data_IF_468786008061
#
_entry.id   IF_468786008061
#
_cell.length_a   1.000
_cell.length_b   1.000
_cell.length_c   1.000
_cell.angle_alpha   90.00
_cell.angle_beta   90.00
_cell.angle_gamma   90.00
#
_symmetry.space_group_name_H-M   'P 1'
#
loop_
_entity.id
_entity.type
_entity.pdbx_description
1 polymer ?
#
# COMPACT_ATOMS: atom_id res chain seq x y z
N UNK A 1 27.54 -0.30 -5.90
CA UNK A 1 26.82 -1.06 -4.93
C UNK A 1 27.07 -0.52 -3.33
N UNK A 2 26.13 -0.52 -2.94
CA UNK A 2 26.56 0.33 -1.03
C UNK A 2 26.40 -1.17 -0.49
N UNK A 3 27.73 -1.03 0.19
CA UNK A 3 27.98 -2.47 1.04
C UNK A 3 26.97 -1.97 2.10
N UNK A 4 25.88 -2.78 2.43
CA UNK A 4 24.98 -2.93 3.46
C UNK A 4 25.89 -3.02 4.82
N UNK A 5 26.69 -4.23 5.00
CA UNK A 5 27.11 -4.55 6.06
C UNK A 5 28.18 -2.99 6.45
N UNK A 6 28.78 -2.49 5.57
CA UNK A 6 29.96 -1.38 5.58
C UNK A 6 29.18 -0.39 6.16
N UNK A 7 28.11 0.13 5.75
CA UNK A 7 26.68 1.00 6.41
C UNK A 7 26.48 0.74 7.94
N UNK A 8 26.35 -0.21 7.91
CA UNK A 8 25.96 -0.54 9.37
C UNK A 8 26.92 -0.66 10.33
N UNK A 9 28.35 -0.77 10.20
CA UNK A 9 29.20 -0.64 11.10
C UNK A 9 29.86 0.62 11.24
N UNK A 10 29.41 1.67 10.59
CA UNK A 10 29.71 2.85 10.84
C UNK A 10 28.56 4.07 11.41
N UNK A 11 27.40 2.97 11.27
CA UNK A 11 25.80 4.08 11.93
C UNK A 11 25.17 3.08 13.03
N UNK A 12 24.91 3.51 13.87
CA UNK A 12 24.00 3.16 14.66
C UNK A 12 22.05 3.40 14.34
N UNK A 13 21.99 1.94 14.05
CA UNK A 13 20.48 1.95 13.53
C UNK A 13 19.85 1.48 14.46
N UNK A 14 18.95 1.85 14.71
CA UNK A 14 17.97 1.07 16.23
C UNK A 14 16.76 0.83 15.14
N UNK A 15 16.25 1.29 13.99
CA UNK A 15 14.92 1.09 13.46
C UNK A 15 15.30 0.68 11.60
N UNK A 16 14.90 0.13 11.05
CA UNK A 16 14.55 -0.24 9.73
C UNK A 16 13.02 -0.19 9.34
N UNK A 17 12.53 0.61 8.40
CA UNK A 17 11.59 0.51 7.89
C UNK A 17 11.55 0.03 6.52
N UNK A 18 11.02 -1.32 5.93
CA UNK A 18 11.21 -1.85 4.62
C UNK A 18 10.08 -1.74 4.00
N UNK A 19 10.24 -0.43 2.96
CA UNK A 19 9.11 0.02 1.64
C UNK A 19 9.12 -0.45 0.44
N UNK A 20 10.70 -1.04 0.03
CA UNK A 20 11.17 -1.00 -1.25
C UNK A 20 10.25 -2.52 -1.15
N UNK A 21 9.63 -2.15 -3.22
CA UNK A 21 9.18 -2.92 -3.61
C UNK A 21 9.40 -3.36 -4.69
N UNK A 22 9.44 -4.54 -5.90
CA UNK A 22 8.91 -4.49 -7.07
C UNK A 22 7.47 -5.35 -7.43
N UNK A 23 6.34 -4.74 -8.24
CA UNK A 23 5.25 -5.20 -8.10
C UNK A 23 4.85 -6.03 -9.36
N UNK A 24 6.25 -6.63 -9.74
CA UNK A 24 6.28 -8.08 -10.49
C UNK A 24 5.02 -7.96 -11.76
N UNK A 25 5.51 -6.42 -12.63
CA UNK A 25 4.88 -6.43 -14.04
C UNK A 25 4.86 -7.39 -14.73
N UNK A 26 6.41 -8.04 -14.89
CA UNK A 26 6.68 -9.00 -15.87
C UNK A 26 6.51 -10.53 -14.84
N UNK A 27 5.52 -10.86 -15.61
CA UNK A 27 4.75 -12.63 -14.65
C UNK A 27 6.13 -13.44 -15.29
N UNK A 28 6.68 -13.68 -16.51
CA UNK A 28 7.32 -13.80 -17.24
C UNK A 28 8.87 -14.24 -16.56
N UNK A 29 9.52 -13.14 -16.04
CA UNK A 29 10.83 -13.57 -15.59
C UNK A 29 10.81 -12.50 -13.56
N UNK A 30 10.21 -14.07 -12.98
CA UNK A 30 10.09 -13.77 -11.95
C UNK A 30 11.19 -12.99 -10.93
N UNK A 31 12.47 -13.16 -11.74
CA UNK A 31 13.94 -13.35 -10.97
C UNK A 31 14.03 -11.67 -9.87
N UNK A 32 13.86 -10.71 -10.66
CA UNK A 32 13.89 -9.25 -10.27
C UNK A 32 13.19 -9.21 -9.47
N UNK A 33 11.85 -9.66 -9.17
CA UNK A 33 10.99 -9.23 -8.56
C UNK A 33 11.08 -10.13 -6.67
N UNK A 34 11.58 -11.44 -7.06
CA UNK A 34 12.11 -12.19 -5.90
C UNK A 34 13.70 -11.41 -5.27
N UNK A 35 14.13 -11.26 -6.11
CA UNK A 35 15.69 -10.03 -5.76
C UNK A 35 15.24 -8.81 -4.83
N UNK A 36 14.29 -8.47 -5.66
CA UNK A 36 13.64 -7.54 -4.83
C UNK A 36 12.97 -7.47 -3.38
N UNK A 37 11.85 -8.38 -3.41
CA UNK A 37 10.91 -8.43 -2.26
C UNK A 37 10.97 -9.58 -1.51
N UNK A 38 12.54 -10.36 -1.59
CA UNK A 38 12.69 -11.80 -1.10
C UNK A 38 14.04 -11.28 -0.40
N UNK A 39 15.14 -11.39 -1.51
CA UNK A 39 16.80 -11.72 -1.02
C UNK A 39 17.15 -9.94 -0.89
N UNK A 40 16.94 -9.19 -1.19
CA UNK A 40 17.15 -7.87 -0.66
C UNK A 40 16.76 -7.79 1.29
N UNK A 41 15.25 -7.69 1.29
CA UNK A 41 15.19 -7.76 2.47
C UNK A 41 15.31 -8.78 3.55
N UNK A 42 15.23 -9.92 3.04
CA UNK A 42 16.56 -10.69 4.11
C UNK A 42 17.43 -10.63 4.22
N UNK A 43 18.51 -9.88 3.48
CA UNK A 43 19.93 -9.38 3.67
C UNK A 43 20.19 -8.48 4.49
N UNK A 44 19.16 -7.24 4.41
CA UNK A 44 18.61 -6.31 5.50
C UNK A 44 18.91 -7.02 6.71
N UNK A 45 17.72 -7.94 6.58
CA UNK A 45 17.38 -8.28 8.16
C UNK A 45 18.20 -9.17 9.02
N UNK A 46 18.99 -10.11 8.37
CA UNK A 46 20.14 -10.74 8.60
C UNK A 46 21.55 -9.69 8.69
N UNK A 47 21.49 -8.52 8.44
CA UNK A 47 22.80 -7.51 8.90
C UNK A 47 21.90 -7.23 10.03
N UNK A 48 20.55 -6.49 10.07
CA UNK A 48 19.99 -6.01 11.06
C UNK A 48 20.09 -6.55 12.65
N UNK A 49 19.86 -8.04 12.45
CA UNK A 49 20.55 -8.94 13.59
C UNK A 49 22.10 -8.75 13.88
N UNK A 50 22.74 -9.23 13.10
CA UNK A 50 24.16 -9.37 13.07
C UNK A 50 24.79 -8.04 13.74
N UNK A 51 24.21 -6.56 13.94
CA UNK A 51 24.38 -5.08 13.90
C UNK A 51 23.22 -4.91 15.37
N UNK A 52 22.52 -5.52 16.16
CA UNK A 52 21.93 -5.42 16.55
C UNK A 52 20.85 -4.33 16.76
N UNK A 53 20.15 -4.21 15.78
CA UNK A 53 19.15 -3.70 15.19
C UNK A 53 17.65 -3.74 16.43
N UNK A 54 17.28 -2.86 16.93
CA UNK A 54 16.25 -3.19 17.92
C UNK A 54 14.85 -3.21 17.31
N UNK A 55 14.38 -3.04 16.00
CA UNK A 55 12.71 -3.00 15.20
C UNK A 55 13.41 -3.16 13.83
N UNK A 56 12.24 -3.87 13.24
CA UNK A 56 12.54 -4.22 12.14
C UNK A 56 11.40 -4.38 11.39
N UNK A 57 10.76 -3.19 10.71
CA UNK A 57 9.27 -2.86 10.17
C UNK A 57 9.12 -3.09 8.80
N UNK A 58 8.13 -4.44 8.06
CA UNK A 58 7.74 -5.02 7.07
C UNK A 58 6.65 -4.02 6.35
N UNK A 59 6.40 -3.75 5.18
CA UNK A 59 5.44 -3.45 4.29
C UNK A 59 4.80 -4.61 3.57
N UNK A 60 4.02 -5.49 4.25
CA UNK A 60 3.40 -6.04 3.10
C UNK A 60 2.24 -5.98 2.62
N UNK A 61 1.60 -7.12 1.46
CA UNK A 61 0.24 -7.01 1.22
C UNK A 61 -0.63 -7.39 1.32
N UNK A 62 -1.86 -7.09 1.56
CA UNK A 62 -3.48 -8.07 1.55
C UNK A 62 -3.44 -9.08 1.04
N UNK A 63 -2.88 -8.96 -0.08
CA UNK A 63 -3.24 -10.01 -1.38
C UNK A 63 -2.61 -11.47 -0.89
N UNK A 64 -3.43 -12.10 -1.10
CA UNK A 64 -3.22 -13.54 -0.61
C UNK A 64 -2.15 -14.35 -2.23
N UNK A 65 -1.39 -15.07 -1.29
CA UNK A 65 0.18 -15.30 -2.17
C UNK A 65 -0.18 -16.10 -3.90
N UNK A 66 -1.35 -16.21 -4.15
CA UNK A 66 -2.01 -17.10 -5.39
C UNK A 66 -2.35 -15.94 -6.97
N UNK A 67 -2.22 -15.16 -6.01
CA UNK A 67 -2.44 -14.18 -7.16
C UNK A 67 -2.01 -13.67 -7.91
N UNK A 68 -0.39 -13.38 -8.00
CA UNK A 68 0.29 -12.97 -8.30
C UNK A 68 2.11 -13.11 -8.08
N UNK A 69 2.92 -12.94 -8.73
CA UNK A 69 4.09 -13.49 -8.20
C UNK A 69 4.62 -11.89 -7.39
N UNK A 70 4.57 -11.08 -6.83
CA UNK A 70 4.59 -9.88 -6.13
C UNK A 70 3.63 -10.37 -4.96
N UNK A 71 2.63 -11.03 -4.52
CA UNK A 71 2.23 -11.42 -3.88
C UNK A 71 2.83 -12.84 -3.28
N UNK A 72 3.12 -13.29 -3.98
CA UNK A 72 3.82 -14.52 -3.52
C UNK A 72 4.75 -14.16 -2.66
N UNK A 73 5.90 -13.30 -3.51
CA UNK A 73 7.52 -12.82 -3.19
C UNK A 73 7.03 -12.42 -1.76
N UNK A 74 6.27 -11.48 -1.49
CA UNK A 74 5.88 -10.92 -0.21
C UNK A 74 5.60 -11.65 0.93
N UNK A 75 4.77 -12.62 0.71
CA UNK A 75 4.46 -14.00 1.59
C UNK A 75 5.50 -14.72 1.97
N UNK A 76 6.38 -15.03 1.49
CA UNK A 76 7.65 -15.98 1.14
C UNK A 76 8.28 -14.93 2.36
N UNK A 77 8.76 -13.95 2.25
CA UNK A 77 9.48 -13.09 2.68
C UNK A 77 8.61 -12.69 4.62
N UNK A 78 7.26 -13.15 4.43
CA UNK A 78 6.89 -13.29 6.26
C UNK A 78 7.41 -13.94 6.69
N UNK A 79 7.57 -15.52 5.92
CA UNK A 79 8.01 -16.84 6.45
C UNK A 79 9.48 -16.44 7.40
N UNK A 80 10.52 -15.45 6.77
CA UNK A 80 11.82 -15.32 7.07
C UNK A 80 11.33 -14.48 8.27
N UNK A 81 10.69 -13.39 8.34
CA UNK A 81 10.35 -12.79 9.34
C UNK A 81 9.95 -13.36 10.72
N UNK A 82 9.10 -14.17 10.23
CA UNK A 82 8.90 -15.50 11.35
C UNK A 82 10.17 -16.34 12.29
N UNK A 83 10.65 -16.51 10.73
CA UNK A 83 11.74 -17.25 11.42
C UNK A 83 12.97 -16.48 12.62
N UNK A 84 13.16 -15.13 12.59
CA UNK A 84 13.82 -14.69 12.83
C UNK A 84 12.95 -13.87 13.66
N UNK A 85 11.64 -13.68 14.86
CA UNK A 85 10.92 -13.27 15.55
C UNK A 85 11.83 -13.32 16.92
N UNK A 86 12.33 -13.98 17.12
CA UNK A 86 13.26 -14.27 18.42
C UNK A 86 14.52 -13.60 18.68
N UNK A 87 14.86 -12.78 17.55
CA UNK A 87 16.35 -12.20 17.35
C UNK A 87 16.40 -10.70 17.47
N UNK A 88 15.01 -10.33 17.05
CA UNK A 88 14.60 -8.86 16.95
C UNK A 88 13.54 -8.60 16.79
N UNK A 89 12.51 -7.38 17.03
CA UNK A 89 11.55 -7.06 16.81
C UNK A 89 10.73 -6.70 15.78
N UNK A 90 9.75 -7.70 15.48
CA UNK A 90 9.38 -7.66 14.19
C UNK A 90 7.94 -6.98 13.93
N UNK A 91 7.41 -5.68 13.02
CA UNK A 91 6.52 -5.15 12.99
C UNK A 91 5.84 -5.26 11.50
N UNK A 92 5.12 -6.19 10.82
CA UNK A 92 4.31 -6.80 9.75
C UNK A 92 3.09 -5.76 9.68
N UNK A 93 3.14 -5.15 8.16
CA UNK A 93 2.00 -3.90 8.16
C UNK A 93 1.82 -4.60 6.38
N UNK A 94 0.35 -5.19 6.66
CA UNK A 94 -0.29 -5.50 5.35
C UNK A 94 -1.32 -4.40 5.39
N UNK A 95 -1.39 -3.50 3.90
CA UNK A 95 -1.39 -2.56 3.67
C UNK A 95 -2.48 -2.63 2.47
N UNK A 96 -3.82 -2.30 3.00
CA UNK A 96 -4.97 -2.12 1.68
C UNK A 96 -4.31 -1.27 0.81
N UNK A 97 -5.76 -1.07 -0.10
CA UNK A 97 -5.43 0.25 -1.57
C UNK A 97 -5.21 1.64 -0.49
N UNK A 98 -4.07 1.78 -0.34
CA UNK A 98 -3.67 3.11 -0.22
C UNK A 98 -3.24 4.20 -1.55
N UNK A 99 -3.58 5.57 -1.11
CA UNK A 99 -3.59 6.46 -2.33
C UNK A 99 -3.21 7.85 -1.53
N UNK A 100 -2.68 8.80 -2.91
CA UNK A 100 -2.53 9.99 -2.15
C UNK A 100 -1.85 10.96 -3.26
N UNK A 101 -1.31 11.64 -2.64
CA UNK A 101 -0.47 12.82 -4.27
C UNK A 101 0.78 12.19 -4.00
N UNK A 102 1.17 12.68 -5.40
CA UNK A 102 2.24 12.19 -6.07
C UNK A 102 2.29 10.58 -6.11
N UNK A 103 1.42 9.85 -5.99
CA UNK A 103 1.29 8.44 -6.39
C UNK A 103 1.72 8.25 -7.70
N UNK A 104 1.93 6.42 -8.27
CA UNK A 104 2.31 6.16 -9.43
C UNK A 104 0.98 6.16 -10.27
N UNK A 105 0.80 7.00 -11.01
CA UNK A 105 0.20 7.02 -12.78
C UNK A 105 -0.71 6.01 -12.62
N UNK A 106 -0.20 4.88 -12.80
CA UNK A 106 -0.34 3.57 -13.49
C UNK A 106 -1.48 2.86 -12.42
N UNK A 107 -1.07 3.46 -11.19
CA UNK A 107 -2.00 2.87 -9.90
C UNK A 107 -3.73 3.41 -10.25
N UNK A 108 -4.41 2.14 -9.63
CA UNK A 108 -5.73 2.72 -10.05
C UNK A 108 -6.34 3.91 -9.77
N UNK A 109 -6.52 4.23 -8.73
CA UNK A 109 -6.82 5.98 -7.77
C UNK A 109 -6.17 6.88 -8.62
N UNK A 110 -5.09 6.69 -8.74
CA UNK A 110 -4.21 8.24 -10.19
C UNK A 110 -4.90 8.68 -11.26
N UNK A 111 -5.18 7.10 -11.95
CA UNK A 111 -5.12 6.84 -13.04
C UNK A 111 -6.67 7.66 -13.44
N UNK A 112 -7.35 7.33 -12.70
CA UNK A 112 -8.84 7.54 -12.83
C UNK A 112 -9.27 8.78 -12.54
N UNK A 113 -8.49 9.37 -11.07
CA UNK A 113 -8.52 10.84 -11.03
C UNK A 113 -8.00 11.69 -12.88
N UNK A 114 -7.14 11.16 -13.11
CA UNK A 114 -6.43 11.97 -13.95
C UNK A 114 -7.31 11.55 -15.17
N UNK A 115 -7.86 10.59 -15.66
CA UNK A 115 -9.43 10.14 -16.65
C UNK A 115 -9.77 11.06 -16.27
N UNK A 116 -10.78 11.32 -15.37
CA UNK A 116 -11.80 12.00 -15.03
C UNK A 116 -11.44 13.45 -14.51
N UNK A 117 -10.28 13.87 -14.46
CA UNK A 117 -10.11 15.39 -14.50
C UNK A 117 -9.99 15.87 -16.11
N UNK A 118 -9.70 14.72 -17.45
CA UNK A 118 -9.70 15.07 -18.70
C UNK A 118 -10.67 15.24 -19.31
N UNK A 119 -12.33 15.56 -18.66
CA UNK A 119 -13.52 15.30 -19.08
C UNK A 119 -13.74 15.64 -20.59
N UNK A 120 -13.23 14.67 -21.27
CA UNK A 120 -13.21 14.70 -22.54
C UNK A 120 -14.65 14.22 -23.29
N UNK A 121 -15.37 15.06 -24.38
CA UNK A 121 -16.95 14.61 -24.98
C UNK A 121 -16.48 13.29 -25.16
N UNK A 122 -17.65 12.35 -25.14
CA UNK A 122 -17.95 11.14 -26.13
C UNK A 122 -16.49 10.22 -24.80
N UNK A 123 -16.16 10.77 -24.00
CA UNK A 123 -15.02 9.87 -23.19
C UNK A 123 -16.00 8.62 -22.58
N UNK A 124 -15.59 7.18 -23.07
CA UNK A 124 -16.03 6.15 -22.37
C UNK A 124 -14.98 5.31 -21.44
N UNK A 125 -15.28 4.71 -20.16
CA UNK A 125 -14.70 4.02 -19.51
C UNK A 125 -14.84 2.83 -19.04
N UNK A 126 -14.73 1.67 -19.73
CA UNK A 126 -15.22 0.52 -20.07
C UNK A 126 -14.37 -0.56 -18.23
N UNK A 127 -15.06 -0.77 -17.39
CA UNK A 127 -15.18 -1.42 -16.11
C UNK A 127 -15.76 -2.86 -16.16
N UNK A 128 -15.60 -3.21 -15.27
CA UNK A 128 -16.13 -4.53 -14.31
C UNK A 128 -17.88 -3.80 -13.72
N UNK A 129 -18.40 -5.23 -13.46
CA UNK A 129 -19.17 -4.52 -12.82
C UNK A 129 -19.23 -3.22 -11.79
N UNK A 130 -17.99 -3.44 -10.96
CA UNK A 130 -17.88 -3.11 -9.83
C UNK A 130 -18.63 -2.79 -8.53
N UNK A 131 -18.60 -4.30 -8.31
CA UNK A 131 -19.68 -4.52 -7.09
C UNK A 131 -18.47 -5.02 -5.87
N UNK A 132 -17.44 -5.18 -6.27
CA UNK A 132 -16.46 -5.59 -5.11
C UNK A 132 -15.84 -4.63 -4.17
N UNK A 133 -15.66 -4.92 -3.28
CA UNK A 133 -15.71 -3.86 -2.31
C UNK A 133 -13.78 -4.06 -1.71
N UNK A 134 -13.48 -2.72 -1.46
CA UNK A 134 -12.38 -2.23 -1.21
C UNK A 134 -12.02 -1.66 0.00
N UNK A 135 -10.81 -1.13 0.72
CA UNK A 135 -10.93 -0.20 1.88
C UNK A 135 -9.84 0.72 1.31
N UNK A 136 -10.31 1.60 1.22
CA UNK A 136 -9.23 3.12 0.67
C UNK A 136 -8.89 3.59 1.84
N UNK A 137 -7.05 3.67 2.15
CA UNK A 137 -6.88 4.35 3.05
C UNK A 137 -6.20 5.87 2.44
N UNK A 138 -5.67 6.15 2.74
CA UNK A 138 -5.03 7.81 2.62
C UNK A 138 -3.47 7.69 2.77
N UNK A 139 -2.69 7.75 2.35
CA UNK A 139 -1.19 7.63 2.58
C UNK A 139 -0.56 8.36 3.82
N UNK A 140 -1.33 9.60 4.43
CA UNK A 140 -0.83 10.57 5.36
C UNK A 140 -1.46 9.25 6.52
N UNK A 141 -2.37 8.88 6.40
CA UNK A 141 -3.00 7.84 7.46
C UNK A 141 -2.49 6.58 7.92
N UNK A 142 -1.71 5.70 7.00
CA UNK A 142 -0.82 4.81 6.15
C UNK A 142 0.55 5.47 7.17
N UNK A 143 1.30 6.90 7.19
CA UNK A 143 2.40 7.05 7.61
C UNK A 143 2.39 7.21 9.14
N UNK A 144 0.97 7.54 9.82
CA UNK A 144 0.96 7.99 11.29
C UNK A 144 0.76 6.86 11.57
N UNK A 145 0.60 5.27 11.37
CA UNK A 145 0.70 4.27 12.13
C UNK A 145 2.15 3.39 12.06
N UNK A 146 3.06 3.90 11.35
CA UNK A 146 4.16 3.71 11.27
C UNK A 146 4.78 4.74 12.55
N UNK A 147 4.37 5.64 12.78
CA UNK A 147 5.07 6.65 13.98
C UNK A 147 4.54 6.25 15.13
N UNK A 148 2.96 6.03 15.08
CA UNK A 148 2.34 5.50 16.23
C UNK A 148 3.36 3.84 16.96
N UNK A 149 3.22 2.78 16.24
CA UNK A 149 4.13 2.14 16.17
C UNK A 149 4.91 2.04 17.00
N UNK A 150 5.97 2.87 16.22
CA UNK A 150 7.54 3.31 16.76
C UNK A 150 7.42 3.97 18.27
N UNK A 151 6.53 4.68 18.35
CA UNK A 151 6.56 5.20 19.56
C UNK A 151 5.75 4.88 20.74
N UNK A 152 5.11 3.64 20.38
CA UNK A 152 4.70 2.66 21.66
C UNK A 152 5.52 1.48 21.35
N UNK A 153 6.62 0.79 20.78
CA UNK A 153 7.29 -0.29 20.46
C UNK A 153 7.31 -0.89 21.85
N UNK A 154 7.37 -0.16 22.79
CA UNK A 154 6.99 -1.11 24.36
C UNK A 154 6.12 -1.84 24.35
N UNK A 155 5.09 -1.68 23.97
CA UNK A 155 3.78 -1.72 24.11
C UNK A 155 4.05 -2.93 23.35
N UNK A 156 4.42 -3.73 22.41
CA UNK A 156 4.46 -4.69 21.34
C UNK A 156 5.02 -6.00 22.15
N UNK A 157 4.40 -6.97 21.65
CA UNK A 157 5.03 -8.30 21.77
C UNK A 157 6.79 -8.21 21.22
N UNK A 158 7.48 -8.90 22.03
CA UNK A 158 9.07 -8.88 21.91
C UNK A 158 9.07 -9.98 20.86
N UNK A 159 8.06 -10.35 19.68
CA UNK A 159 8.48 -11.41 18.90
C UNK A 159 7.48 -10.51 17.28
N UNK A 160 7.26 -11.86 16.73
CA UNK A 160 6.50 -11.45 15.45
C UNK A 160 4.67 -10.40 15.86
N UNK A 161 4.86 -9.17 15.15
CA UNK A 161 3.03 -8.87 15.53
C UNK A 161 3.02 -8.08 14.05
N UNK A 162 1.63 -8.68 13.89
CA UNK A 162 0.77 -8.01 12.01
C UNK A 162 -0.37 -7.24 12.07
N UNK A 163 -0.03 -6.36 11.23
CA UNK A 163 -1.50 -5.49 11.38
C UNK A 163 -1.73 -5.58 9.94
N UNK A 164 -3.10 -5.69 9.49
CA UNK A 164 -4.06 -5.36 9.08
C UNK A 164 -4.25 -3.60 8.75
N UNK A 165 -3.61 -2.89 7.56
CA UNK A 165 -3.54 -1.28 8.06
C UNK A 165 -4.94 -1.21 6.97
N UNK A 166 -5.54 -0.12 7.50
CA UNK A 166 -6.81 0.17 6.72
C UNK A 166 -7.65 1.18 7.04
N UNK A 167 -9.35 1.54 6.73
CA UNK A 167 -10.07 2.14 7.46
C UNK A 167 -11.08 1.19 8.06
N UNK A 168 -11.89 1.71 8.97
CA UNK A 168 -13.36 0.89 9.51
C UNK A 168 -14.75 0.55 8.58
N UNK A 169 -14.45 1.38 7.43
CA UNK A 169 -15.69 0.81 6.22
C UNK A 169 -14.57 0.73 5.13
N UNK A 170 -15.10 0.10 3.56
CA UNK A 170 -14.99 -0.61 2.61
C UNK A 170 -16.40 0.06 1.88
N UNK A 171 -15.50 0.42 0.66
CA UNK A 171 -16.42 0.90 -0.43
C UNK A 171 -16.64 0.02 -1.94
N UNK A 172 -17.82 -0.31 -2.80
CA UNK A 172 -17.46 -1.04 -4.00
C UNK A 172 -17.21 0.02 -5.03
N UNK A 173 -16.03 -0.84 -6.09
CA UNK A 173 -15.44 -0.10 -7.10
C UNK A 173 -16.23 1.07 -7.55
N UNK A 174 -17.55 0.96 -7.74
CA UNK A 174 -18.86 1.71 -8.34
C UNK A 174 -18.97 2.92 -8.07
N UNK A 175 -19.19 2.72 -6.14
CA UNK A 175 -19.22 4.02 -5.37
C UNK A 175 -17.92 4.84 -5.20
N UNK A 176 -17.03 4.43 -5.50
CA UNK A 176 -15.40 4.91 -5.42
C UNK A 176 -15.39 6.01 -6.38
N UNK A 177 -15.29 5.24 -7.81
CA UNK A 177 -15.06 6.09 -9.01
C UNK A 177 -16.67 6.97 -9.28
N UNK A 178 -18.16 6.89 -8.68
CA UNK A 178 -18.87 7.81 -8.94
C UNK A 178 -18.59 8.87 -8.06
N UNK A 179 -17.70 8.85 -6.81
CA UNK A 179 -17.50 9.50 -6.26
C UNK A 179 -16.27 10.63 -6.36
N UNK A 180 -15.35 9.95 -7.40
CA UNK A 180 -14.34 10.46 -8.12
C UNK A 180 -14.39 11.40 -9.32
N UNK A 181 -15.62 10.88 -9.62
CA UNK A 181 -16.32 11.47 -11.11
C UNK A 181 -16.70 12.64 -10.52
N UNK A 182 -18.06 12.29 -9.57
CA UNK A 182 -18.64 13.89 -8.62
C UNK A 182 -17.28 14.97 -8.29
N UNK A 183 -16.04 14.38 -7.44
CA UNK A 183 -15.25 15.79 -6.81
C UNK A 183 -14.66 15.97 -8.23
N UNK A 184 -14.29 15.37 -9.13
CA UNK A 184 -13.57 16.00 -10.56
C UNK A 184 -14.54 16.86 -11.35
N UNK A 185 -15.84 17.06 -10.89
CA UNK A 185 -16.93 17.37 -11.54
C UNK A 185 -16.71 17.38 -13.12
N UNK A 186 -16.69 15.65 -13.71
CA UNK A 186 -16.55 15.43 -14.42
C UNK A 186 -18.12 14.71 -15.70
N UNK A 187 -18.76 15.98 -16.40
CA UNK A 187 -19.72 15.16 -16.89
C UNK A 187 -19.92 14.23 -18.38
N UNK A 188 -19.00 14.51 -18.71
CA UNK A 188 -18.67 14.06 -20.21
C UNK A 188 -18.58 12.60 -20.28
N UNK A 189 -17.64 11.98 -19.22
CA UNK A 189 -17.10 10.82 -19.25
C UNK A 189 -17.92 9.97 -18.93
N UNK A 190 -18.65 8.62 -19.83
CA UNK A 190 -19.39 7.61 -19.24
C UNK A 190 -18.60 6.36 -18.29
N UNK A 191 -18.66 6.23 -17.51
CA UNK A 191 -18.91 5.07 -16.71
C UNK A 191 -19.50 4.08 -16.87
N UNK A 192 -19.12 2.93 -17.80
CA UNK A 192 -19.45 1.77 -18.60
C UNK A 192 -19.32 0.32 -17.68
N UNK A 193 -19.96 0.51 -16.84
CA UNK A 193 -19.74 -0.63 -15.62
C UNK A 193 -20.39 -2.22 -16.32
N UNK A 194 -19.70 -3.20 -16.15
CA UNK A 194 -20.46 -4.07 -16.81
C UNK A 194 -19.78 -4.50 -17.96
N UNK A 195 -19.03 -3.68 -18.88
CA UNK A 195 -18.56 -3.60 -20.21
C UNK A 195 -17.69 -4.82 -20.00
N UNK A 196 -16.71 -5.24 -18.80
CA UNK A 196 -15.53 -5.82 -19.16
C UNK A 196 -16.11 -7.48 -17.71
N UNK A 197 -15.63 -7.99 -18.12
CA UNK A 197 -15.82 -9.02 -16.94
C UNK A 197 -14.78 -9.06 -15.73
N UNK A 198 -15.49 -9.73 -14.64
CA UNK A 198 -14.22 -9.89 -13.52
C UNK A 198 -13.02 -10.51 -14.01
N UNK A 199 -11.78 -10.55 -13.48
CA UNK A 199 -10.70 -11.36 -13.14
C UNK A 199 -10.75 -12.49 -12.71
N UNK A 200 -10.48 -13.63 -12.74
CA UNK A 200 -10.43 -15.03 -12.47
C UNK A 200 -10.16 -15.04 -10.94
N UNK A 201 -10.79 -15.47 -10.15
CA UNK A 201 -10.01 -15.23 -8.38
C UNK A 201 -10.54 -13.71 -8.13
N UNK A 202 -11.30 -13.11 -8.93
CA UNK A 202 -11.20 -11.55 -8.21
C UNK A 202 -11.53 -11.46 -6.96
N UNK A 203 -11.13 -11.07 -5.80
CA UNK A 203 -11.86 -10.53 -4.45
C UNK A 203 -12.85 -9.83 -4.38
N UNK A 204 -14.13 -10.22 -3.67
CA UNK A 204 -15.41 -9.48 -4.04
C UNK A 204 -14.94 -9.18 -2.75
N UNK A 205 -14.57 -8.95 -1.21
CA UNK A 205 -14.03 -8.37 -0.13
C UNK A 205 -12.94 -8.57 0.21
N UNK A 206 -12.71 -7.06 0.97
CA UNK A 206 -11.38 -7.02 1.27
C UNK A 206 -11.37 -7.67 2.59
N UNK A 207 -9.92 -7.50 3.66
CA UNK A 207 -9.95 -8.62 4.93
C UNK A 207 -10.12 -7.16 6.02
N UNK A 208 -10.34 -7.39 6.69
CA UNK A 208 -10.69 -5.80 8.07
C UNK A 208 -9.49 -6.17 8.27
N UNK A 209 -9.62 -4.59 8.64
CA UNK A 209 -8.41 -3.63 9.04
C UNK A 209 -8.44 -4.03 10.56
N UNK A 210 -7.12 -3.76 11.52
CA UNK A 210 -6.89 -4.09 12.84
C UNK A 210 -7.04 -2.75 13.83
N UNK A 211 -8.46 -1.95 13.22
CA UNK A 211 -8.35 -1.02 13.88
C UNK A 211 -8.50 -1.10 15.46
N UNK A 212 -9.16 -1.49 15.89
CA UNK A 212 -9.16 -2.04 17.83
C UNK A 212 -7.96 -2.27 18.25
N UNK A 213 -7.21 -2.93 17.55
CA UNK A 213 -5.70 -3.22 17.62
C UNK A 213 -4.49 -2.33 17.54
N UNK A 214 -4.93 -1.60 16.81
CA UNK A 214 -4.36 -0.05 16.33
C UNK A 214 -4.61 0.87 17.11
N UNK A 215 -5.71 1.57 17.75
CA UNK A 215 -6.12 2.38 18.57
C UNK A 215 -5.84 2.32 20.05
N UNK A 216 -5.06 0.65 20.19
CA UNK A 216 -4.41 1.00 21.80
C UNK A 216 -3.01 1.03 21.49
N UNK A 217 -2.46 1.51 20.40
CA UNK A 217 -0.91 2.47 20.07
C UNK A 217 -1.70 3.62 20.11
N UNK A 218 -2.71 4.26 20.12
CA UNK A 218 -3.41 5.84 20.08
C UNK A 218 -3.70 5.70 18.61
N UNK A 219 -3.66 5.07 17.23
CA UNK A 219 -3.46 5.20 16.21
C UNK A 219 -5.28 4.85 15.84
N UNK A 220 -5.55 5.75 15.29
CA UNK A 220 -6.99 5.98 14.09
C UNK A 220 -6.80 6.65 13.15
N UNK A 221 -7.06 6.24 11.92
CA UNK A 221 -7.08 6.81 10.13
C UNK A 221 -8.08 7.91 10.59
N UNK A 222 -7.75 9.29 10.48
CA UNK A 222 -8.16 10.57 10.36
C UNK A 222 -8.72 11.32 9.00
N UNK A 223 -8.28 10.69 7.99
CA UNK A 223 -8.54 11.52 6.53
C UNK A 223 -10.02 10.40 6.03
N UNK A 224 -10.83 11.25 5.67
CA UNK A 224 -11.95 10.37 5.01
C UNK A 224 -11.63 10.24 3.46
N UNK A 225 -12.53 9.11 3.18
CA UNK A 225 -12.30 9.20 1.62
C UNK A 225 -12.85 10.12 1.17
N UNK A 226 -13.11 11.35 1.08
CA UNK A 226 -13.87 12.24 0.02
C UNK A 226 -12.65 12.77 0.58
N UNK A 227 -12.11 13.37 1.49
CA UNK A 227 -10.81 14.31 1.88
C UNK A 227 -9.88 14.13 1.29
N UNK A 228 -9.32 12.91 1.44
CA UNK A 228 -8.51 11.79 0.35
C UNK A 228 -8.30 12.47 -0.62
N UNK A 229 -9.50 11.88 -1.75
CA UNK A 229 -9.92 11.40 -3.15
C UNK A 229 -9.80 13.75 -3.57
N UNK A 230 -10.34 14.62 -2.67
CA UNK A 230 -10.12 15.55 -2.70
C UNK A 230 -8.53 16.28 -2.95
N UNK A 231 -8.17 16.37 -1.87
CA UNK A 231 -6.51 16.37 -1.68
C UNK A 231 -6.04 16.07 -3.01
N UNK A 232 -5.73 14.87 -3.30
CA UNK A 232 -5.11 13.85 -4.15
C UNK A 232 -5.63 14.77 -5.50
N UNK A 233 -6.82 15.32 -6.18
CA UNK A 233 -7.38 15.90 -6.94
C UNK A 233 -6.68 17.38 -7.12
N UNK A 234 -6.53 18.02 -6.37
CA UNK A 234 -6.19 19.51 -5.76
C UNK A 234 -4.48 19.64 -6.18
N UNK A 235 -4.02 18.48 -5.59
CA UNK A 235 -2.56 18.27 -6.02
C UNK A 235 -2.14 17.94 -7.81
N UNK A 236 -3.24 16.88 -8.51
CA UNK A 236 -2.75 16.90 -9.43
C UNK A 236 -3.06 17.96 -10.63
N UNK A 237 -4.21 18.61 -10.18
CA UNK A 237 -4.35 19.85 -10.70
C UNK A 237 -3.70 20.84 -10.76
N UNK A 238 -2.94 21.11 -9.67
CA UNK A 238 -1.47 22.17 -9.16
C UNK A 238 -0.38 21.65 -10.40
N UNK A 239 -0.48 20.33 -10.32
CA UNK A 239 0.75 19.69 -10.80
C UNK A 239 0.41 20.38 -12.79
N UNK A 240 -0.72 20.10 -13.37
CA UNK A 240 -1.29 20.43 -14.51
C UNK A 240 -0.74 21.80 -14.81
N UNK A 241 -0.82 22.63 -13.68
CA UNK A 241 -0.77 24.21 -14.17
C UNK A 241 0.33 24.79 -14.45
N UNK A 242 1.34 24.04 -13.34
CA UNK A 242 2.63 24.12 -13.34
C UNK A 242 3.76 23.74 -14.51
N UNK A 243 2.81 22.90 -15.44
CA UNK A 243 3.47 22.29 -16.70
C UNK A 243 3.05 22.87 -17.25
N UNK A 244 2.09 23.38 -17.79
CA UNK A 244 1.64 24.55 -18.83
C UNK A 244 2.00 26.13 -18.72
N UNK A 245 2.74 26.96 -17.41
CA UNK A 245 3.44 27.67 -17.35
C UNK A 245 4.92 27.87 -17.43
#
# INVERSE_FOLDING_TARGET
TIDIDYFFSKNIIKCIIHCATNYGKDENNPIETIEANLMLPLKLLSTAIKHNVSIFINTDTILDKRINIYSLSKKQFIEWLKRYSDSILIINLSLEHFFGEDDNQSKFVSYMIKKLLDDKVGSVVKLTPGLQKRNFIHIDDVVSVFIALIDNYNKLDNSYNHFNIGTSYTVTIKEFLELVKSLCFNKNTFLNFGALPYRDNEIMSPVNADIEKLSFFGWMPKISLEDGIQRTIDYEIKKRIKKIG
#
